data_IF_806395536320
#
_entry.id   IF_806395536320
#
_cell.length_a   1.000
_cell.length_b   1.000
_cell.length_c   1.000
_cell.angle_alpha   90.00
_cell.angle_beta   90.00
_cell.angle_gamma   90.00
#
_symmetry.space_group_name_H-M   'P 1'
#
loop_
_entity.id
_entity.type
_entity.pdbx_description
1 polymer ?
#
# COMPACT_ATOMS: atom_id res chain seq x y z
N UNK A 1 -20.84 1.14 -26.02
CA UNK A 1 -21.18 -0.25 -26.61
C UNK A 1 -20.34 -0.96 -27.12
N UNK A 2 -20.37 -2.29 -27.05
CA UNK A 2 -19.92 -3.44 -27.26
C UNK A 2 -20.57 -4.16 -27.91
N UNK A 3 -20.41 -4.88 -28.88
CA UNK A 3 -21.30 -5.62 -30.39
C UNK A 3 -22.74 -5.09 -30.17
N UNK A 4 -22.75 -3.82 -30.00
CA UNK A 4 -25.00 -2.86 -30.24
C UNK A 4 -24.92 -3.34 -28.97
N UNK A 5 -24.79 -3.71 -28.05
CA UNK A 5 -25.36 -4.11 -26.68
C UNK A 5 -24.34 -2.81 -25.56
N UNK A 6 -25.08 -2.59 -24.43
CA UNK A 6 -24.47 -1.55 -23.25
C UNK A 6 -23.38 -2.21 -22.99
N UNK A 7 -22.19 -1.55 -22.08
CA UNK A 7 -21.27 -2.34 -21.79
C UNK A 7 -21.67 -2.28 -20.48
N UNK A 8 -21.35 -3.49 -19.91
CA UNK A 8 -20.95 -3.84 -17.86
C UNK A 8 -19.48 -4.39 -17.52
N UNK A 9 -19.43 -3.60 -16.92
CA UNK A 9 -17.99 -3.44 -16.95
C UNK A 9 -17.91 -3.20 -14.90
N UNK A 10 -17.26 -4.66 -14.83
CA UNK A 10 -17.18 -5.22 -13.88
C UNK A 10 -15.36 -5.44 -12.66
N UNK A 11 -15.01 -5.16 -13.67
CA UNK A 11 -13.17 -5.00 -13.12
C UNK A 11 -12.83 -3.65 -12.71
N UNK A 12 -13.71 -3.00 -12.03
CA UNK A 12 -13.08 -1.74 -11.29
C UNK A 12 -12.16 -1.79 -10.84
N UNK A 13 -11.77 -3.49 -9.74
CA UNK A 13 -11.00 -3.49 -9.02
C UNK A 13 -9.18 -3.42 -9.08
N UNK A 14 -9.15 -3.95 -10.59
CA UNK A 14 -8.18 -4.15 -11.51
C UNK A 14 -8.13 -2.50 -12.36
N UNK A 15 -8.82 -2.27 -12.36
CA UNK A 15 -9.26 -0.85 -13.53
C UNK A 15 -10.02 -0.01 -13.16
N UNK A 16 -9.85 0.94 -12.37
CA UNK A 16 -10.80 1.97 -11.98
C UNK A 16 -10.56 3.00 -13.27
N UNK A 17 -12.21 3.96 -13.96
CA UNK A 17 -12.08 4.60 -15.13
C UNK A 17 -11.85 6.24 -13.81
N UNK A 18 -11.24 6.74 -14.82
CA UNK A 18 -10.77 7.85 -14.78
C UNK A 18 -11.55 9.27 -14.25
N UNK A 19 -12.38 9.84 -13.24
CA UNK A 19 -13.09 11.03 -13.22
C UNK A 19 -12.20 12.07 -14.03
N UNK A 20 -13.38 12.89 -14.54
CA UNK A 20 -12.92 14.30 -16.00
C UNK A 20 -12.53 14.87 -14.54
N UNK A 21 -12.86 15.21 -13.48
CA UNK A 21 -12.03 16.03 -13.04
C UNK A 21 -10.71 15.99 -12.84
N UNK A 22 -10.27 14.80 -12.20
CA UNK A 22 -9.12 14.49 -12.74
C UNK A 22 -8.37 14.45 -14.27
N UNK A 23 -8.79 13.53 -14.59
CA UNK A 23 -8.36 14.46 -16.14
C UNK A 23 -7.96 15.43 -16.99
N UNK A 24 -9.18 16.57 -16.27
CA UNK A 24 -8.90 17.84 -16.88
C UNK A 24 -8.19 18.54 -15.72
N UNK A 25 -7.49 17.95 -14.51
CA UNK A 25 -6.48 18.60 -13.72
C UNK A 25 -5.49 18.27 -13.91
N UNK A 26 -5.13 17.13 -14.89
CA UNK A 26 -3.78 16.69 -15.30
C UNK A 26 -3.33 17.52 -16.50
N UNK A 27 -4.35 17.61 -17.34
CA UNK A 27 -4.19 18.46 -18.64
C UNK A 27 -4.07 19.71 -18.65
N UNK A 28 -4.47 20.83 -17.53
CA UNK A 28 -4.27 22.03 -16.98
C UNK A 28 -2.89 22.36 -16.37
N UNK A 29 -2.48 21.31 -16.02
CA UNK A 29 -0.97 21.33 -14.99
C UNK A 29 -0.46 21.58 -16.80
N UNK A 30 -0.40 20.43 -17.50
CA UNK A 30 0.73 19.98 -18.56
C UNK A 30 0.74 21.55 -19.32
N UNK A 31 -0.41 21.99 -19.65
CA UNK A 31 -0.57 23.44 -20.17
C UNK A 31 -0.24 24.47 -20.08
N UNK A 32 -0.41 24.54 -18.36
CA UNK A 32 -0.41 26.09 -18.15
C UNK A 32 0.96 26.20 -16.96
N UNK A 33 0.89 24.91 -16.16
CA UNK A 33 2.53 24.81 -15.26
C UNK A 33 3.05 24.14 -15.13
N UNK A 34 3.26 23.22 -15.79
CA UNK A 34 4.24 22.21 -16.60
C UNK A 34 5.96 22.69 -15.78
N UNK A 35 6.37 22.23 -15.12
CA UNK A 35 7.45 22.85 -14.61
C UNK A 35 8.45 21.70 -13.06
N UNK A 36 9.64 21.76 -13.03
CA UNK A 36 10.06 21.04 -11.92
C UNK A 36 9.95 21.80 -11.07
N UNK A 37 8.95 20.42 -10.16
CA UNK A 37 8.92 20.97 -8.57
C UNK A 37 10.23 20.94 -7.60
N UNK A 38 10.16 22.19 -6.53
CA UNK A 38 11.21 22.14 -5.75
C UNK A 38 12.72 22.48 -6.49
N UNK A 39 12.85 23.36 -7.61
CA UNK A 39 14.25 23.51 -8.88
C UNK A 39 14.07 24.42 -9.27
N UNK A 40 13.16 25.01 -9.59
CA UNK A 40 12.99 26.28 -10.32
C UNK A 40 12.68 27.68 -8.93
N UNK A 41 13.28 28.96 -9.19
CA UNK A 41 13.38 29.99 -9.02
C UNK A 41 12.30 30.69 -9.37
N UNK A 42 11.84 30.65 -10.77
CA UNK A 42 10.46 31.00 -11.62
C UNK A 42 9.60 30.75 -11.37
N UNK A 43 8.40 31.53 -11.88
CA UNK A 43 6.84 31.37 -11.22
C UNK A 43 6.21 30.32 -11.49
N UNK A 44 6.53 29.32 -12.91
CA UNK A 44 5.70 28.02 -13.36
C UNK A 44 6.59 27.35 -11.96
N UNK A 45 7.55 27.15 -11.91
CA UNK A 45 8.17 26.27 -10.69
C UNK A 45 8.08 26.70 -9.50
N UNK A 46 7.90 27.45 -8.82
CA UNK A 46 7.10 27.63 -7.74
C UNK A 46 5.43 27.69 -7.67
N UNK A 47 4.48 27.54 -8.77
CA UNK A 47 2.82 27.07 -8.81
C UNK A 47 3.49 25.58 -9.16
N UNK A 48 4.02 24.86 -9.14
CA UNK A 48 3.66 23.46 -9.75
C UNK A 48 4.58 22.89 -8.36
N UNK A 49 5.31 23.75 -7.66
CA UNK A 49 5.64 23.06 -6.87
C UNK A 49 4.55 23.69 -5.33
N UNK A 50 3.91 24.46 -5.47
CA UNK A 50 2.40 24.83 -4.37
C UNK A 50 1.55 23.68 -4.29
N UNK A 51 1.35 23.30 -5.59
CA UNK A 51 0.17 22.65 -6.25
C UNK A 51 1.08 21.14 -5.73
N UNK A 52 1.95 20.79 -5.82
CA UNK A 52 2.54 19.52 -5.44
C UNK A 52 2.34 19.10 -3.54
N UNK A 53 2.82 20.09 -3.01
CA UNK A 53 2.41 20.04 -1.79
C UNK A 53 1.24 20.45 -0.91
N UNK A 54 0.70 21.01 -1.37
CA UNK A 54 -1.30 20.73 -1.81
C UNK A 54 -2.17 19.34 -2.03
N UNK A 55 -1.44 19.00 -2.58
CA UNK A 55 -1.74 17.45 -3.08
C UNK A 55 -0.79 16.48 -1.54
N UNK A 56 0.18 17.06 -1.11
CA UNK A 56 0.61 15.75 -0.61
C UNK A 56 0.00 16.32 1.00
N UNK A 57 -0.63 17.76 1.69
CA UNK A 57 -1.74 18.10 2.35
C UNK A 57 -3.09 17.53 2.43
N UNK A 58 -3.19 17.51 1.39
CA UNK A 58 -4.58 16.71 1.16
C UNK A 58 -4.30 15.10 1.35
N UNK A 59 -3.42 14.75 0.80
CA UNK A 59 -3.65 13.19 1.25
C UNK A 59 -3.18 12.56 3.03
N UNK A 60 -1.93 14.15 3.29
CA UNK A 60 -1.72 13.50 5.16
C UNK A 60 -3.10 13.67 5.42
N UNK A 61 -4.01 14.91 5.30
CA UNK A 61 -5.57 14.89 5.96
C UNK A 61 -6.43 13.73 5.76
N UNK A 62 -6.32 13.13 4.62
CA UNK A 62 -7.06 12.33 4.41
C UNK A 62 -6.68 10.87 4.93
N UNK A 63 -5.97 10.44 4.93
CA UNK A 63 -5.23 9.10 6.07
C UNK A 63 -4.86 9.55 7.41
N UNK A 64 -5.07 10.48 8.17
CA UNK A 64 -5.00 11.37 9.10
C UNK A 64 -3.08 11.10 9.69
N UNK A 65 -2.22 11.48 8.69
CA UNK A 65 -1.06 11.64 8.82
C UNK A 65 -0.44 12.61 10.34
N UNK A 66 0.31 11.73 10.61
CA UNK A 66 0.89 13.44 11.66
C UNK A 66 1.73 14.72 11.10
N UNK A 67 2.35 14.39 9.73
CA UNK A 67 2.90 14.97 9.19
C UNK A 67 3.26 14.82 7.72
N UNK A 68 3.50 15.76 6.76
CA UNK A 68 3.48 15.24 5.19
C UNK A 68 4.68 14.64 5.06
N UNK A 69 5.85 14.50 5.38
CA UNK A 69 7.00 13.87 5.64
C UNK A 69 6.78 12.42 5.89
N UNK A 70 5.40 12.35 6.19
CA UNK A 70 5.09 10.50 6.06
C UNK A 70 4.08 10.16 5.10
N UNK A 71 4.52 11.16 4.20
CA UNK A 71 3.82 11.09 2.92
C UNK A 71 4.68 11.14 1.91
N UNK A 72 4.88 9.43 1.19
CA UNK A 72 5.93 9.45 -0.02
C UNK A 72 5.14 8.77 -1.11
N UNK A 73 4.76 9.56 -2.15
CA UNK A 73 4.28 9.28 -3.69
C UNK A 73 5.11 8.75 -3.76
N UNK A 74 4.48 7.54 -4.93
CA UNK A 74 4.91 6.02 -5.51
C UNK A 74 4.53 6.43 -6.82
N UNK A 75 4.98 5.31 -7.90
CA UNK A 75 4.09 4.67 -8.65
C UNK A 75 2.62 3.96 -8.71
N UNK A 76 2.49 3.41 -7.87
CA UNK A 76 1.27 2.44 -7.23
C UNK A 76 2.00 1.66 -6.17
N UNK A 77 0.90 0.71 -5.66
CA UNK A 77 1.03 0.06 -4.73
C UNK A 77 2.56 -0.92 -4.03
N UNK A 78 2.63 -1.26 -5.69
CA UNK A 78 4.18 -2.12 -5.74
C UNK A 78 5.26 -1.60 -5.69
N UNK A 79 5.47 -0.78 -6.00
CA UNK A 79 6.44 0.60 -5.72
C UNK A 79 7.06 0.44 -4.33
N UNK A 80 5.52 1.11 -3.64
CA UNK A 80 5.54 1.21 -2.08
C UNK A 80 5.58 0.11 -1.43
N UNK A 81 5.18 -1.36 -1.53
CA UNK A 81 6.01 -2.70 -0.65
C UNK A 81 7.51 -2.96 -1.38
N UNK A 82 7.33 -3.02 -2.32
CA UNK A 82 8.88 -3.22 -2.57
C UNK A 82 9.96 -2.31 -2.02
N UNK A 83 9.36 -0.86 -2.13
CA UNK A 83 10.33 0.26 -1.20
C UNK A 83 10.43 -0.24 0.15
N UNK A 84 9.17 -0.11 1.21
CA UNK A 84 9.33 -0.84 2.47
C UNK A 84 9.86 -2.11 2.63
N UNK A 85 9.57 -3.20 2.22
CA UNK A 85 10.28 -4.28 1.99
C UNK A 85 11.84 -3.98 1.85
N UNK A 86 12.43 -3.63 0.94
CA UNK A 86 14.00 -3.78 0.45
C UNK A 86 14.64 -2.62 1.73
N UNK A 87 13.85 -1.32 1.80
CA UNK A 87 14.62 -0.79 3.02
C UNK A 87 14.16 -1.63 4.96
N UNK A 88 13.02 -2.07 5.00
CA UNK A 88 13.20 -2.19 5.92
C UNK A 88 13.86 -3.50 6.39
N UNK A 89 13.50 -4.53 5.48
CA UNK A 89 14.62 -5.51 5.12
C UNK A 89 16.24 -5.39 5.90
N UNK A 90 16.64 -4.49 5.00
CA UNK A 90 18.22 -4.08 5.09
C UNK A 90 18.35 -3.36 5.76
N UNK A 91 17.53 -2.72 6.78
CA UNK A 91 17.74 -1.62 7.76
C UNK A 91 17.60 -2.15 9.65
N UNK A 92 16.48 -2.99 9.62
CA UNK A 92 15.85 -3.78 10.53
C UNK A 92 15.55 -4.91 10.78
N UNK A 93 16.26 -5.82 10.17
CA UNK A 93 16.27 -7.02 10.18
C UNK A 93 17.67 -7.94 10.00
N UNK A 94 17.85 -8.80 10.54
CA UNK A 94 18.68 -9.70 10.29
C UNK A 94 18.77 -11.65 9.49
N UNK A 95 19.16 -12.09 9.65
CA UNK A 95 19.19 -13.12 9.09
C UNK A 95 18.25 -14.45 10.00
N UNK A 96 17.68 -14.88 9.00
CA UNK A 96 16.47 -15.79 10.19
C UNK A 96 15.04 -15.05 10.96
N UNK A 97 15.20 -13.67 10.35
CA UNK A 97 13.98 -12.89 11.20
C UNK A 97 13.06 -13.32 10.21
N UNK A 98 11.53 -12.80 10.48
CA UNK A 98 10.36 -13.30 10.02
C UNK A 98 9.62 -12.42 9.93
N UNK A 99 8.72 -12.78 8.33
CA UNK A 99 7.80 -11.94 8.22
C UNK A 99 6.52 -12.65 8.44
N UNK A 100 5.60 -11.56 8.73
CA UNK A 100 4.01 -12.05 8.91
C UNK A 100 3.67 -11.78 7.38
N UNK A 101 2.31 -12.20 6.63
CA UNK A 101 1.43 -12.16 5.70
C UNK A 101 0.53 -13.20 5.52
N UNK A 102 -0.63 -12.81 4.91
CA UNK A 102 -1.69 -13.19 4.99
C UNK A 102 -1.98 -14.17 3.72
N UNK A 103 -2.64 -15.44 3.82
CA UNK A 103 -2.95 -16.01 2.41
C UNK A 103 -3.83 -15.84 1.67
N UNK A 104 -4.03 -13.91 1.33
CA UNK A 104 -5.04 -14.06 0.94
C UNK A 104 -4.23 -12.37 0.00
N UNK A 105 -2.97 -12.53 0.32
CA UNK A 105 -2.51 -11.12 -0.39
C UNK A 105 -2.27 -11.35 -1.78
N UNK A 106 -2.24 -10.26 -2.31
CA UNK A 106 -2.00 -9.60 -3.68
C UNK A 106 -0.48 -10.01 -4.05
N UNK A 107 0.17 -10.33 -5.10
CA UNK A 107 1.14 -10.82 -5.13
C UNK A 107 2.14 -9.45 -4.80
N UNK A 108 1.73 -8.16 -5.27
CA UNK A 108 2.84 -6.87 -4.75
C UNK A 108 3.17 -6.70 -3.46
N UNK A 109 2.15 -7.73 -2.63
CA UNK A 109 2.23 -8.00 -1.21
C UNK A 109 2.84 -9.39 -0.44
N UNK A 110 3.43 -10.15 -1.53
CA UNK A 110 4.09 -11.59 -1.48
C UNK A 110 5.42 -11.71 -1.86
N UNK A 111 5.24 -11.17 -2.92
CA UNK A 111 6.82 -11.14 -4.08
C UNK A 111 7.96 -10.54 -3.42
N UNK A 112 7.61 -9.22 -2.94
CA UNK A 112 8.78 -8.53 -2.60
C UNK A 112 9.13 -9.08 -0.98
N UNK A 113 8.60 -9.93 -0.05
CA UNK A 113 8.81 -10.29 0.84
C UNK A 113 9.64 -11.60 0.88
N UNK A 114 9.01 -12.51 0.00
CA UNK A 114 10.01 -13.61 -1.17
C UNK A 114 11.21 -13.38 -1.36
N UNK A 115 11.45 -12.42 -1.81
CA UNK A 115 12.54 -11.94 -2.76
C UNK A 115 13.38 -11.46 -1.51
N UNK A 116 13.24 -11.30 -0.68
CA UNK A 116 14.12 -10.58 0.64
C UNK A 116 14.34 -11.88 1.33
N UNK A 117 13.24 -12.86 1.74
CA UNK A 117 13.31 -14.05 2.39
C UNK A 117 14.72 -14.72 1.22
N UNK A 118 14.53 -15.03 -0.29
CA UNK A 118 15.74 -15.47 -0.58
C UNK A 118 16.82 -15.04 -0.79
N UNK A 119 17.37 -13.87 -0.72
CA UNK A 119 18.28 -12.58 -0.86
C UNK A 119 18.86 -12.51 0.31
N UNK A 120 18.20 -12.90 1.62
CA UNK A 120 18.92 -12.24 2.95
C UNK A 120 18.58 -13.43 4.02
N UNK A 121 17.81 -14.25 3.78
CA UNK A 121 17.61 -15.63 4.90
C UNK A 121 16.65 -15.03 5.53
N UNK A 122 15.54 -14.32 5.20
CA UNK A 122 14.13 -14.02 5.97
C UNK A 122 13.46 -15.19 5.74
N UNK A 123 12.53 -15.49 6.75
CA UNK A 123 11.37 -16.06 6.80
C UNK A 123 10.16 -15.53 6.49
N UNK A 124 9.37 -15.99 5.66
CA UNK A 124 7.81 -15.68 5.75
C UNK A 124 6.86 -16.74 6.79
N UNK A 125 5.79 -15.92 7.28
CA UNK A 125 5.12 -16.98 7.99
C UNK A 125 3.40 -16.42 7.58
N UNK A 126 3.01 -17.33 7.44
CA UNK A 126 1.71 -17.08 6.52
C UNK A 126 0.25 -17.13 7.42
N UNK A 127 -0.28 -16.60 7.66
CA UNK A 127 -1.63 -16.52 8.64
C UNK A 127 -2.76 -17.15 7.55
N UNK A 128 -2.85 -18.21 8.14
CA UNK A 128 -3.96 -19.12 7.28
C UNK A 128 -5.58 -18.25 7.26
N UNK A 129 -6.28 -18.72 5.94
CA UNK A 129 -7.39 -18.28 5.72
C UNK A 129 -8.62 -19.34 6.02
N UNK A 130 -9.58 -19.35 6.95
CA UNK A 130 -10.47 -20.00 6.57
C UNK A 130 -11.10 -20.24 5.46
N UNK A 131 -12.71 -21.33 5.51
CA UNK A 131 -13.28 -21.71 4.22
C UNK A 131 -14.21 -20.66 3.75
N UNK A 132 -14.84 -19.87 4.77
CA UNK A 132 -15.17 -18.75 4.12
C UNK A 132 -15.15 -17.72 3.95
N UNK A 133 -13.64 -17.46 3.49
CA UNK A 133 -12.51 -16.31 3.27
C UNK A 133 -11.94 -15.19 4.20
N UNK A 134 -12.26 -15.93 5.44
CA UNK A 134 -11.96 -15.02 6.58
C UNK A 134 -10.23 -15.47 7.22
N UNK A 135 -9.84 -14.09 7.61
CA UNK A 135 -8.56 -14.73 8.13
C UNK A 135 -8.73 -15.32 9.42
N UNK A 136 -7.65 -16.63 9.75
CA UNK A 136 -7.77 -16.94 11.08
C UNK A 136 -7.03 -16.27 11.89
N UNK A 137 -7.32 -15.62 12.71
CA UNK A 137 -7.37 -14.46 13.67
C UNK A 137 -6.05 -15.27 15.15
N UNK A 138 -6.84 -16.02 15.47
CA UNK A 138 -6.00 -17.16 16.08
C UNK A 138 -4.75 -17.71 16.00
N UNK A 139 -4.54 -18.21 14.91
CA UNK A 139 -3.23 -18.67 14.27
C UNK A 139 -2.70 -17.12 13.80
N UNK A 140 -2.98 -16.40 13.49
CA UNK A 140 -2.24 -15.18 13.27
C UNK A 140 -1.71 -14.79 15.28
N UNK A 141 -2.23 -14.76 16.01
CA UNK A 141 -1.66 -14.33 17.27
C UNK A 141 -0.74 -15.50 17.53
N UNK A 142 -0.86 -16.86 17.35
CA UNK A 142 0.42 -17.85 17.73
C UNK A 142 1.79 -17.83 16.66
N UNK A 143 1.48 -16.92 15.74
CA UNK A 143 2.56 -16.97 14.75
C UNK A 143 3.93 -15.87 15.41
N UNK A 144 3.70 -14.71 16.51
CA UNK A 144 4.16 -13.79 16.64
C UNK A 144 5.57 -14.70 17.89
N UNK A 145 6.72 -14.44 17.78
CA UNK A 145 7.78 -15.14 18.37
C UNK A 145 9.23 -13.51 18.76
N UNK A 146 10.27 -14.10 18.88
CA UNK A 146 10.89 -12.96 19.03
C UNK A 146 11.55 -12.70 17.71
N UNK A 147 11.66 -13.18 16.31
CA UNK A 147 12.18 -12.95 15.43
C UNK A 147 11.15 -12.59 14.38
N UNK A 148 9.88 -12.24 14.76
CA UNK A 148 8.86 -11.67 13.93
C UNK A 148 9.67 -10.04 13.86
N UNK A 149 9.06 -9.19 12.98
CA UNK A 149 9.83 -7.96 12.81
C UNK A 149 8.86 -6.86 12.11
N UNK A 150 7.65 -7.80 11.20
CA UNK A 150 6.87 -6.97 10.37
C UNK A 150 6.02 -8.15 10.16
N UNK A 151 4.45 -7.21 10.31
CA UNK A 151 3.26 -7.56 9.66
C UNK A 151 3.16 -7.25 7.96
N UNK A 152 2.71 -7.75 7.14
CA UNK A 152 2.10 -7.33 5.88
C UNK A 152 0.79 -8.00 5.67
N UNK A 153 -0.03 -6.77 5.67
CA UNK A 153 -1.55 -7.47 5.20
C UNK A 153 -2.46 -6.52 4.56
N UNK A 154 -3.41 -7.51 3.44
CA UNK A 154 -3.98 -6.32 2.88
C UNK A 154 -5.53 -5.94 4.09
N UNK A 155 -6.24 -4.66 3.86
CA UNK A 155 -7.06 -4.69 4.05
C UNK A 155 -8.21 -4.93 3.56
N UNK A 156 -8.68 -5.00 2.20
CA UNK A 156 -9.55 -5.75 1.51
C UNK A 156 -9.26 -6.71 0.43
N UNK A 157 -9.19 -8.14 0.54
CA UNK A 157 -9.20 -8.52 -0.70
C UNK A 157 -9.46 -8.37 -2.27
N UNK A 158 -8.39 -8.19 -3.03
CA UNK A 158 -8.68 -7.77 -4.54
C UNK A 158 -9.50 -8.81 -4.90
N UNK A 159 -9.74 -9.92 -4.63
CA UNK A 159 -10.11 -11.07 -4.96
C UNK A 159 -11.47 -11.89 -4.18
N UNK A 160 -11.50 -11.74 -2.83
CA UNK A 160 -12.80 -12.10 -2.13
C UNK A 160 -13.51 -11.09 -1.77
N UNK A 161 -13.18 -9.60 -1.70
CA UNK A 161 -14.04 -8.81 -1.65
C UNK A 161 -14.21 -8.76 0.19
N UNK A 162 -13.34 -9.89 1.19
CA UNK A 162 -12.78 -9.66 2.41
C UNK A 162 -12.46 -8.45 3.11
N UNK A 163 -12.97 -7.94 3.93
CA UNK A 163 -13.21 -7.11 4.57
C UNK A 163 -11.96 -7.62 6.01
N UNK A 164 -10.54 -7.20 6.03
CA UNK A 164 -9.83 -7.73 7.21
C UNK A 164 -9.96 -6.91 8.26
N UNK A 165 -9.87 -7.70 9.31
CA UNK A 165 -10.48 -7.22 11.06
C UNK A 165 -9.22 -5.92 11.22
N UNK A 166 -8.90 -5.21 10.69
CA UNK A 166 -7.67 -4.53 10.49
C UNK A 166 -6.94 -3.51 11.89
N UNK A 167 -8.18 -3.17 12.89
CA UNK A 167 -7.76 -2.54 13.96
C UNK A 167 -7.50 -3.67 15.13
N UNK A 168 -8.15 -4.41 15.20
CA UNK A 168 -7.43 -6.01 15.97
C UNK A 168 -6.20 -6.39 15.72
N UNK A 169 -6.07 -6.35 14.59
CA UNK A 169 -4.49 -7.41 13.57
C UNK A 169 -3.50 -6.28 13.80
N UNK A 170 -3.50 -4.85 14.20
CA UNK A 170 -2.95 -3.83 14.53
C UNK A 170 -2.84 -3.81 15.97
N UNK A 171 -3.69 -4.23 16.92
CA UNK A 171 -3.52 -3.96 18.23
C UNK A 171 -2.98 -4.94 18.77
N UNK A 172 -2.79 -6.60 18.10
CA UNK A 172 -2.38 -7.74 17.96
C UNK A 172 -0.51 -7.35 18.02
N UNK A 173 -0.63 -6.80 16.62
CA UNK A 173 0.92 -6.33 16.57
C UNK A 173 1.69 -5.79 16.99
N UNK A 174 1.03 -4.97 17.43
CA UNK A 174 1.56 -3.70 18.62
C UNK A 174 1.85 -4.33 19.90
N UNK A 175 1.09 -5.51 20.54
CA UNK A 175 0.84 -5.90 21.81
C UNK A 175 3.00 -6.44 21.69
N UNK A 176 3.05 -6.95 20.48
CA UNK A 176 4.66 -7.71 20.53
C UNK A 176 5.33 -6.82 19.86
N UNK A 177 5.40 -5.17 19.69
CA UNK A 177 5.76 -4.31 19.68
C UNK A 177 6.59 -4.52 17.59
N UNK A 178 5.74 -5.02 17.27
CA UNK A 178 5.50 -5.64 15.94
C UNK A 178 5.21 -3.95 14.76
N UNK A 179 5.78 -3.72 13.82
CA UNK A 179 5.15 -2.92 13.09
C UNK A 179 4.49 -3.77 11.99
N UNK A 180 3.35 -3.04 11.50
CA UNK A 180 2.24 -3.49 10.46
C UNK A 180 2.12 -2.55 9.58
N UNK A 181 2.65 -3.18 8.14
CA UNK A 181 1.90 -2.82 6.76
C UNK A 181 0.70 -3.24 6.14
N UNK A 182 -0.24 -2.12 6.22
CA UNK A 182 -1.52 -2.22 5.34
C UNK A 182 -1.83 -1.92 4.17
N UNK A 183 -1.86 -2.97 3.31
CA UNK A 183 -2.30 -2.78 1.67
C UNK A 183 -3.48 -2.29 1.29
N UNK A 184 -3.75 -1.22 1.54
CA UNK A 184 -4.85 -0.49 1.46
C UNK A 184 -5.17 0.15 -0.15
N UNK A 185 -4.78 -0.86 -1.30
CA UNK A 185 -4.83 -0.44 -2.40
C UNK A 185 -6.48 -0.48 -3.05
N UNK A 186 -7.25 -1.53 -2.44
CA UNK A 186 -8.84 -1.78 -2.57
C UNK A 186 -9.50 -1.49 -1.54
N UNK A 187 -9.06 -0.04 -0.36
CA UNK A 187 -10.02 0.30 0.48
C UNK A 187 -9.62 2.11 1.10
N UNK A 188 -8.32 2.48 0.15
CA UNK A 188 -7.79 3.77 0.17
C UNK A 188 -9.29 4.96 -0.64
N UNK A 189 -9.81 4.47 -1.89
CA UNK A 189 -10.81 4.96 -2.63
C UNK A 189 -12.28 4.96 -1.66
#
# INVERSE_FOLDING_TARGET
>A
QVHGKPLVYLDNAATTQKPLRMLNAMQDEYLNVNSNVHRGVHWMSQQATELYEQARETVREFINAPTTNDIVFTRGTTESINLVATVFCESMMQEGDEIIVSAMEHHSNIVPWQLQGQRKGKKLRVIPMNDDGTLDIEAYKNLFNEKTKIVSVTQVSNVLGTVNPIKEMIRIAHEHNVPILIDGAQSAP
#
